data_IF_319433306755
#
_entry.id   IF_319433306755
#
_cell.length_a   1.000
_cell.length_b   1.000
_cell.length_c   1.000
_cell.angle_alpha   90.00
_cell.angle_beta   90.00
_cell.angle_gamma   90.00
#
_symmetry.space_group_name_H-M   'P 1'
#
loop_
_entity.id
_entity.type
_entity.pdbx_description
1 polymer ?
#
# COMPACT_ATOMS: atom_id res chain seq x y z
N UNK A 1 -1.19 -11.22 -11.87
CA UNK A 1 -1.94 -11.87 -10.68
C UNK A 1 -3.17 -12.67 -11.86
N UNK A 2 -3.68 -12.19 -13.02
CA UNK A 2 -4.41 -12.54 -13.76
C UNK A 2 -4.63 -14.54 -13.55
N UNK A 3 -3.74 -14.85 -14.03
CA UNK A 3 -3.54 -16.43 -14.12
C UNK A 3 -4.16 -16.70 -12.74
N UNK A 4 -3.36 -16.44 -11.55
CA UNK A 4 -3.61 -17.22 -10.25
C UNK A 4 -5.50 -16.65 -10.33
N UNK A 5 -6.10 -15.53 -10.46
CA UNK A 5 -7.37 -15.02 -10.15
C UNK A 5 -8.06 -15.92 -10.99
N UNK A 6 -7.64 -16.59 -12.26
CA UNK A 6 -8.66 -17.66 -13.33
C UNK A 6 -8.97 -18.86 -12.60
N UNK A 7 -8.00 -19.17 -11.26
CA UNK A 7 -8.16 -20.85 -11.02
C UNK A 7 -8.88 -20.33 -9.89
N UNK A 8 -9.63 -19.02 -9.35
CA UNK A 8 -10.73 -19.15 -7.88
C UNK A 8 -11.53 -18.27 -8.61
N UNK A 9 -12.77 -18.59 -9.48
CA UNK A 9 -13.48 -17.97 -9.98
C UNK A 9 -15.05 -17.06 -8.83
N UNK A 10 -14.45 -18.10 -8.00
CA UNK A 10 -15.69 -17.91 -6.46
C UNK A 10 -15.11 -16.51 -5.71
N UNK A 11 -13.95 -16.00 -6.38
CA UNK A 11 -13.17 -14.99 -5.58
C UNK A 11 -13.68 -13.79 -6.17
N UNK A 12 -14.21 -12.96 -5.42
CA UNK A 12 -14.45 -11.33 -5.93
C UNK A 12 -13.28 -10.73 -6.27
N UNK A 13 -13.06 -9.99 -7.45
CA UNK A 13 -11.39 -9.58 -7.72
C UNK A 13 -11.14 -8.63 -6.43
N UNK A 14 -12.24 -7.71 -5.62
CA UNK A 14 -12.02 -6.99 -4.48
C UNK A 14 -10.95 -7.90 -3.10
N UNK A 15 -11.62 -8.80 -3.05
CA UNK A 15 -10.95 -10.05 -2.00
C UNK A 15 -10.06 -10.45 -2.42
N UNK A 16 -9.90 -10.58 -3.82
CA UNK A 16 -8.34 -11.60 -4.40
C UNK A 16 -7.46 -10.21 -4.47
N UNK A 17 -7.39 -9.36 -4.51
CA UNK A 17 -6.43 -8.18 -4.41
C UNK A 17 -6.13 -7.45 -3.36
N UNK A 18 -6.86 -7.74 -2.40
CA UNK A 18 -6.93 -7.15 -0.73
C UNK A 18 -6.34 -8.55 -0.30
N UNK A 19 -6.53 -9.67 -0.53
CA UNK A 19 -5.38 -11.17 0.16
C UNK A 19 -4.13 -10.71 -0.35
N UNK A 20 -4.18 -10.44 -1.62
CA UNK A 20 -2.50 -10.63 -2.29
C UNK A 20 -1.76 -9.14 -1.32
N UNK A 21 -2.29 -8.52 -1.22
CA UNK A 21 -2.15 -7.30 -0.59
C UNK A 21 -1.30 -7.98 0.97
N UNK A 22 -2.37 -8.40 1.87
CA UNK A 22 -2.00 -9.06 3.21
C UNK A 22 -0.91 -10.27 2.56
N UNK A 23 -1.36 -10.91 1.77
CA UNK A 23 0.09 -12.08 1.76
C UNK A 23 1.45 -11.45 1.32
N UNK A 24 1.72 -10.08 0.59
CA UNK A 24 2.74 -9.64 0.43
C UNK A 24 3.55 -9.03 1.47
N UNK A 25 2.88 -8.75 2.43
CA UNK A 25 3.53 -7.77 3.92
C UNK A 25 3.91 -9.74 4.55
N UNK A 26 2.86 -10.35 5.06
CA UNK A 26 3.37 -11.46 5.54
C UNK A 26 4.47 -12.49 5.03
N UNK A 27 5.10 -12.66 3.84
CA UNK A 27 5.63 -13.27 2.86
C UNK A 27 7.16 -12.69 3.04
N UNK A 28 6.88 -10.79 3.37
CA UNK A 28 8.26 -10.38 3.03
C UNK A 28 8.84 -10.03 4.95
N UNK A 29 8.19 -11.06 5.41
CA UNK A 29 8.28 -10.93 7.39
C UNK A 29 7.84 -9.63 7.95
N UNK A 30 6.62 -9.53 7.30
CA UNK A 30 5.94 -8.11 8.15
C UNK A 30 4.80 -8.88 8.89
N UNK A 31 3.80 -8.06 9.64
CA UNK A 31 2.79 -8.63 10.40
C UNK A 31 1.43 -9.23 9.92
N UNK A 32 1.26 -10.46 10.19
CA UNK A 32 -0.29 -10.94 10.46
C UNK A 32 -1.14 -9.84 10.38
N UNK A 33 -1.60 -9.59 8.88
CA UNK A 33 -3.04 -9.05 9.08
C UNK A 33 -4.32 -9.86 9.19
N UNK A 34 -5.65 -9.90 9.59
CA UNK A 34 -6.11 -10.45 9.58
C UNK A 34 -7.35 -10.58 8.47
N UNK A 35 -7.74 -11.39 7.92
CA UNK A 35 -8.45 -11.21 6.43
C UNK A 35 -9.91 -11.68 6.69
N UNK A 36 -11.20 -10.76 6.00
CA UNK A 36 -12.22 -10.90 6.20
C UNK A 36 -12.54 -11.13 5.13
N UNK A 37 -12.98 -12.38 4.22
CA UNK A 37 -13.63 -12.33 2.92
C UNK A 37 -15.32 -11.53 2.84
N UNK A 38 -15.73 -11.42 1.57
CA UNK A 38 -17.13 -10.63 1.32
C UNK A 38 -17.18 -9.68 0.82
N UNK A 39 -16.12 -8.97 0.42
CA UNK A 39 -16.34 -7.87 -0.86
C UNK A 39 -17.04 -8.05 -1.66
N UNK A 40 -17.63 -7.64 -2.42
CA UNK A 40 -18.27 -7.52 -3.58
C UNK A 40 -17.44 -6.70 -4.77
N UNK A 41 -17.93 -6.61 -5.63
CA UNK A 41 -16.62 -6.38 -6.82
C UNK A 41 -17.97 -5.42 -7.33
N UNK A 42 -17.39 -4.02 -7.36
CA UNK A 42 -18.46 -2.48 -7.67
C UNK A 42 -18.10 -2.27 -9.46
N UNK A 43 -19.27 -2.10 -10.02
CA UNK A 43 -19.54 -2.25 -11.33
C UNK A 43 -18.67 -1.02 -12.09
N UNK A 44 -18.55 0.33 -11.09
CA UNK A 44 -18.10 1.73 -11.74
C UNK A 44 -16.88 1.71 -10.58
N UNK A 45 -15.76 1.94 -11.38
CA UNK A 45 -14.46 2.70 -10.76
C UNK A 45 -14.77 4.17 -9.87
N UNK A 46 -14.03 4.82 -8.99
CA UNK A 46 -14.22 5.58 -8.46
C UNK A 46 -13.59 6.91 -9.18
N UNK A 47 -13.78 7.86 -9.48
CA UNK A 47 -13.14 9.27 -9.76
C UNK A 47 -12.04 9.51 -9.45
N UNK A 48 -11.02 9.90 -10.39
CA UNK A 48 -9.68 9.76 -10.50
C UNK A 48 -8.98 11.49 -9.55
N UNK A 49 -7.66 11.71 -8.83
CA UNK A 49 -7.61 12.34 -8.16
C UNK A 49 -7.52 12.12 -6.62
N UNK A 50 -8.05 11.16 -6.18
CA UNK A 50 -8.06 10.16 -4.46
C UNK A 50 -6.88 10.14 -3.72
N UNK A 51 -6.09 9.82 -4.74
CA UNK A 51 -4.65 9.06 -4.35
C UNK A 51 -3.95 10.36 -4.01
N UNK A 52 -3.02 10.14 -2.72
CA UNK A 52 -1.67 11.35 -2.14
C UNK A 52 -0.67 11.50 -3.14
N UNK A 53 -0.54 12.61 -2.88
CA UNK A 53 0.52 13.24 -4.33
C UNK A 53 1.79 13.47 -3.21
N UNK A 54 2.65 12.82 -3.84
CA UNK A 54 3.85 12.71 -3.39
C UNK A 54 4.33 14.03 -3.07
N UNK A 55 4.55 14.98 -3.98
CA UNK A 55 4.77 16.43 -3.84
C UNK A 55 4.36 17.23 -2.38
N UNK A 56 3.35 16.81 -2.11
CA UNK A 56 2.41 17.91 -0.90
C UNK A 56 3.28 16.88 0.18
N UNK A 57 2.73 17.74 1.24
CA UNK A 57 3.04 18.08 2.51
C UNK A 57 1.69 17.19 3.56
N UNK A 58 2.08 17.35 5.09
CA UNK A 58 1.34 17.09 5.95
C UNK A 58 -0.25 17.14 6.22
N UNK A 59 -0.56 18.41 5.70
CA UNK A 59 -1.65 18.77 5.44
C UNK A 59 -2.26 18.36 4.45
N UNK A 60 -2.16 17.76 2.84
CA UNK A 60 -2.32 17.20 2.16
C UNK A 60 -2.85 15.68 2.35
N UNK A 61 -1.51 15.37 3.11
CA UNK A 61 -1.94 13.55 3.86
C UNK A 61 -3.32 13.83 4.76
N UNK A 62 -3.57 14.77 5.59
CA UNK A 62 -4.65 15.05 6.50
C UNK A 62 -6.01 15.05 5.53
N UNK A 63 -5.69 15.73 4.92
CA UNK A 63 -7.38 15.80 3.43
C UNK A 63 -7.44 14.77 2.81
N UNK A 64 -6.51 13.76 2.32
CA UNK A 64 -6.62 12.18 1.78
C UNK A 64 -6.89 11.33 2.47
N UNK A 65 -5.98 11.15 3.98
CA UNK A 65 -6.26 9.84 4.93
C UNK A 65 -7.39 10.06 5.81
N UNK A 66 -8.15 11.59 6.14
CA UNK A 66 -9.52 11.31 6.30
C UNK A 66 -10.66 11.38 5.73
N UNK A 67 -10.71 11.91 4.30
CA UNK A 67 -11.91 11.10 3.80
C UNK A 67 -12.23 9.57 3.57
N UNK A 68 -10.83 8.88 4.27
CA UNK A 68 -11.15 7.27 4.50
C UNK A 68 -11.19 6.83 5.30
N UNK A 69 -11.70 8.27 6.48
CA UNK A 69 -11.58 7.71 7.94
C UNK A 69 -10.66 6.71 8.68
N UNK A 70 -9.29 7.36 8.53
CA UNK A 70 -8.03 7.06 9.12
C UNK A 70 -7.34 8.34 10.04
N UNK A 71 -6.85 8.03 10.95
CA UNK A 71 -6.41 8.87 11.93
C UNK A 71 -4.65 8.97 11.74
N UNK A 72 -3.82 10.06 12.16
CA UNK A 72 -2.63 10.73 12.09
C UNK A 72 -2.03 9.26 12.25
N UNK A 73 -2.09 8.50 13.14
CA UNK A 73 -1.63 7.10 13.52
C UNK A 73 -1.39 6.30 12.25
N UNK A 74 -2.55 6.18 11.81
CA UNK A 74 -2.78 5.23 10.53
C UNK A 74 -1.59 5.68 9.49
N UNK A 75 -1.89 7.21 9.16
CA UNK A 75 -1.30 8.23 8.32
C UNK A 75 0.27 7.46 8.33
N UNK A 76 0.83 7.63 9.56
CA UNK A 76 2.07 7.52 9.52
C UNK A 76 2.34 5.63 9.74
N UNK A 77 2.41 5.05 10.23
CA UNK A 77 2.04 3.31 10.25
C UNK A 77 1.73 2.89 8.52
N UNK A 78 0.81 3.48 7.79
CA UNK A 78 0.58 3.02 6.51
C UNK A 78 2.31 3.69 5.53
N UNK A 79 2.28 5.14 6.13
CA UNK A 79 3.66 5.65 5.25
C UNK A 79 4.77 4.70 5.58
N UNK A 80 5.05 3.54 6.48
CA UNK A 80 5.57 2.56 6.59
C UNK A 80 6.13 1.28 5.66
N UNK A 81 4.87 1.15 4.83
CA UNK A 81 4.49 0.42 3.74
C UNK A 81 5.89 0.54 2.72
N UNK A 82 6.45 1.81 2.61
CA UNK A 82 7.47 2.29 1.42
C UNK A 82 8.83 1.43 2.45
N UNK A 83 8.59 0.87 3.46
CA UNK A 83 9.99 -0.06 3.76
C UNK A 83 10.09 -0.94 2.36
N UNK A 84 9.38 -1.42 2.02
CA UNK A 84 9.62 -2.08 0.71
C UNK A 84 9.15 -1.66 -0.80
N UNK A 85 9.96 -2.22 -1.71
CA UNK A 85 9.76 -1.48 -2.79
C UNK A 85 10.97 -0.51 -3.27
N UNK A 86 10.50 0.13 -4.31
CA UNK A 86 11.26 1.09 -5.06
C UNK A 86 10.08 1.71 -6.04
N UNK A 87 10.69 3.46 -5.87
CA UNK A 87 10.19 4.38 -6.73
C UNK A 87 10.76 4.03 -8.42
N UNK A 88 9.95 4.63 -9.45
CA UNK A 88 10.89 3.94 -11.00
C UNK A 88 10.35 5.43 -11.61
N UNK A 89 11.56 5.97 -12.28
CA UNK A 89 11.23 7.11 -13.20
C UNK A 89 10.34 7.59 -14.24
N UNK A 90 10.17 6.27 -14.58
CA UNK A 90 8.82 6.07 -15.91
C UNK A 90 7.39 5.95 -15.50
N UNK A 91 7.31 5.73 -14.03
CA UNK A 91 6.11 5.95 -13.39
C UNK A 91 5.30 7.00 -12.33
N UNK A 92 6.37 7.21 -11.44
CA UNK A 92 6.12 8.65 -10.78
C UNK A 92 7.12 9.74 -11.25
N UNK A 93 8.21 9.40 -12.10
CA UNK A 93 9.08 10.40 -12.38
C UNK A 93 10.40 10.80 -10.81
N UNK A 94 9.94 10.13 -9.94
CA UNK A 94 11.03 9.64 -8.52
C UNK A 94 11.74 8.11 -9.01
N UNK A 95 13.14 8.12 -8.18
CA UNK A 95 13.53 6.92 -9.34
C UNK A 95 14.43 6.15 -7.33
N UNK A 96 14.81 4.98 -6.95
CA UNK A 96 15.26 4.34 -6.32
C UNK A 96 14.24 3.70 -4.91
N UNK A 97 14.93 2.96 -4.39
CA UNK A 97 14.57 2.31 -3.06
C UNK A 97 14.63 3.16 -1.92
N UNK A 98 13.57 2.96 -0.96
CA UNK A 98 13.60 4.07 0.68
C UNK A 98 14.49 3.43 1.29
N UNK A 99 15.08 1.96 0.95
CA UNK A 99 15.32 0.88 1.98
C UNK A 99 16.38 0.19 1.67
N UNK A 100 17.69 -0.15 1.99
CA UNK A 100 19.05 -1.08 1.75
C UNK A 100 18.33 -2.51 0.85
N UNK A 101 17.32 -2.96 1.75
CA UNK A 101 16.74 -4.13 1.84
C UNK A 101 15.19 -4.27 1.24
N UNK A 102 14.96 -3.79 0.16
CA UNK A 102 13.46 -3.60 -0.52
C UNK A 102 12.46 -4.54 -0.68
N UNK A 103 13.33 -5.92 0.06
CA UNK A 103 12.09 -7.11 -0.02
C UNK A 103 11.95 -7.61 1.63
N UNK A 104 12.15 -6.77 2.41
CA UNK A 104 12.20 -7.00 3.86
C UNK A 104 11.24 -5.90 4.55
N UNK A 105 10.18 -6.65 4.97
CA UNK A 105 9.68 -5.46 5.91
C UNK A 105 9.82 -5.47 7.42
N UNK A 106 9.92 -4.34 7.66
CA UNK A 106 10.79 -3.64 8.93
C UNK A 106 10.69 -2.61 9.26
N UNK A 107 11.34 -1.91 10.14
CA UNK A 107 11.15 -0.41 10.48
C UNK A 107 11.92 0.35 9.71
N UNK A 108 12.90 -0.35 8.66
CA UNK A 108 14.06 0.56 8.40
C UNK A 108 13.77 1.66 7.57
N UNK A 109 12.66 1.98 6.66
CA UNK A 109 11.91 3.31 6.71
C UNK A 109 12.55 4.22 7.32
N UNK A 110 11.46 4.35 8.73
CA UNK A 110 11.46 4.97 9.64
C UNK A 110 13.07 5.60 10.22
N UNK A 111 13.91 4.67 9.99
CA UNK A 111 15.14 4.71 10.58
C UNK A 111 16.39 5.08 9.76
N UNK A 112 15.84 4.87 7.94
CA UNK A 112 16.70 5.92 7.04
C UNK A 112 15.85 7.30 6.76
N UNK A 113 14.69 8.09 6.96
CA UNK A 113 13.81 8.79 7.05
C UNK A 113 14.66 9.86 8.32
N UNK A 114 14.73 9.34 9.41
CA UNK A 114 15.64 9.82 10.89
C UNK A 114 16.70 10.06 10.38
N UNK A 115 17.86 9.29 9.82
CA UNK A 115 18.90 9.50 9.66
C UNK A 115 19.52 10.08 8.78
N UNK A 116 19.02 10.79 7.72
CA UNK A 116 19.09 11.96 6.40
C UNK A 116 19.68 11.60 5.59
#
# INVERSE_FOLDING_TARGET
>A
MEPIKEQFPILSYADFYQLAGVVAVEITGGPEIPFHPGREDKPEPPPEGRLPDATKGSDHLRDVFYTMGLSDQDIVALSGGHTLGRAHKERSGFEGPWTSNPLIFDNSYFKELLAG
#
